data_IF_668825231926
#
_entry.id   IF_668825231926
#
_cell.length_a   1.000
_cell.length_b   1.000
_cell.length_c   1.000
_cell.angle_alpha   90.00
_cell.angle_beta   90.00
_cell.angle_gamma   90.00
#
_symmetry.space_group_name_H-M   'P 1'
#
loop_
_entity.id
_entity.type
_entity.pdbx_description
1 polymer ?
#
# COMPACT_ATOMS: atom_id res chain seq x y z
N UNK A 1 6.12 -21.62 5.66
CA UNK A 1 4.99 -20.39 5.20
C UNK A 1 5.71 -19.09 5.88
N UNK A 2 6.89 -18.23 6.57
CA UNK A 2 7.33 -17.57 6.71
C UNK A 2 8.09 -17.40 4.67
N UNK A 3 8.51 -18.19 3.84
CA UNK A 3 8.78 -17.63 2.89
C UNK A 3 7.49 -16.97 2.00
N UNK A 4 6.48 -18.26 1.90
CA UNK A 4 5.12 -17.80 1.31
C UNK A 4 4.41 -16.33 1.70
N UNK A 5 4.66 -15.59 3.01
CA UNK A 5 3.82 -14.63 3.37
C UNK A 5 5.43 -13.36 3.20
N UNK A 6 6.30 -13.94 3.56
CA UNK A 6 7.63 -12.82 2.54
C UNK A 6 7.04 -12.41 1.58
N UNK A 7 6.48 -13.11 0.61
CA UNK A 7 6.25 -13.07 -0.98
C UNK A 7 5.40 -12.27 -0.99
N UNK A 8 4.40 -12.60 0.15
CA UNK A 8 2.78 -11.69 -0.13
C UNK A 8 2.70 -10.56 0.25
N UNK A 9 3.91 -10.35 1.33
CA UNK A 9 3.91 -9.34 2.01
C UNK A 9 4.34 -7.97 1.03
N UNK A 10 5.75 -8.72 -0.04
CA UNK A 10 6.29 -8.26 -0.96
C UNK A 10 5.74 -7.31 -1.99
N UNK A 11 4.80 -8.38 -2.42
CA UNK A 11 4.05 -7.96 -3.57
C UNK A 11 2.91 -6.73 -2.99
N UNK A 12 2.44 -7.50 -1.63
CA UNK A 12 1.00 -6.35 -1.57
C UNK A 12 2.06 -4.67 -1.44
N UNK A 13 3.04 -4.50 -1.01
CA UNK A 13 3.86 -3.16 -1.10
C UNK A 13 4.01 -2.89 -2.27
N UNK A 14 4.22 -3.86 -3.45
CA UNK A 14 4.82 -3.67 -4.51
C UNK A 14 3.69 -3.15 -5.67
N UNK A 15 2.62 -3.58 -4.97
CA UNK A 15 1.36 -3.09 -5.88
C UNK A 15 0.76 -2.14 -5.13
N UNK A 16 0.84 -1.75 -3.76
CA UNK A 16 0.80 -0.26 -3.18
C UNK A 16 1.52 0.81 -4.20
N UNK A 17 2.59 0.28 -4.67
CA UNK A 17 4.06 1.52 -5.10
C UNK A 17 2.87 1.93 -6.51
N UNK A 18 3.04 0.35 -7.06
CA UNK A 18 2.35 0.86 -8.88
C UNK A 18 0.93 1.99 -8.41
N UNK A 19 0.20 1.35 -7.93
CA UNK A 19 -1.23 2.30 -7.53
C UNK A 19 -0.88 3.77 -7.34
N UNK A 20 0.04 3.91 -6.46
CA UNK A 20 0.61 5.33 -5.99
C UNK A 20 1.29 5.79 -7.25
N UNK A 21 1.86 5.35 -8.33
CA UNK A 21 2.84 6.00 -9.28
C UNK A 21 1.26 6.09 -10.65
N UNK A 22 0.88 5.72 -10.72
CA UNK A 22 -0.38 5.13 -11.51
C UNK A 22 -1.01 6.79 -11.91
N UNK A 23 -1.50 7.69 -10.57
CA UNK A 23 -1.89 9.23 -11.32
C UNK A 23 -1.11 10.12 -11.49
N UNK A 24 0.36 9.47 -10.89
CA UNK A 24 1.40 10.55 -11.59
C UNK A 24 1.95 10.39 -13.01
N UNK A 25 1.47 9.28 -13.50
CA UNK A 25 2.10 8.62 -14.81
C UNK A 25 0.80 9.60 -15.77
N UNK A 26 -0.32 9.08 -15.26
CA UNK A 26 -1.81 9.76 -16.20
C UNK A 26 -2.42 10.83 -15.61
N UNK A 27 -1.91 11.87 -16.59
CA UNK A 27 -1.92 13.93 -16.48
C UNK A 27 -3.45 13.80 -16.22
N UNK A 28 -4.63 12.93 -16.70
CA UNK A 28 -6.11 13.23 -16.72
C UNK A 28 -6.55 12.34 -15.24
N UNK A 29 -5.73 12.11 -14.19
CA UNK A 29 -5.90 11.54 -12.73
C UNK A 29 -6.79 12.51 -11.97
N UNK A 30 -8.29 12.54 -12.03
CA UNK A 30 -9.35 13.20 -11.31
C UNK A 30 -9.20 12.79 -10.19
N UNK A 31 -9.79 13.51 -9.21
CA UNK A 31 -9.61 13.45 -7.40
C UNK A 31 -10.80 12.11 -7.51
N UNK A 32 -11.05 11.53 -8.39
CA UNK A 32 -12.41 10.34 -8.15
C UNK A 32 -11.32 9.39 -7.99
N UNK A 33 -10.38 9.51 -8.52
CA UNK A 33 -9.47 8.04 -8.72
C UNK A 33 -8.45 7.90 -7.43
N UNK A 34 -8.18 8.82 -6.61
CA UNK A 34 -7.51 8.56 -5.34
C UNK A 34 -8.09 7.92 -4.19
N UNK A 35 -9.87 8.27 -4.59
CA UNK A 35 -10.61 7.36 -2.91
C UNK A 35 -10.77 5.87 -3.53
N UNK A 36 -10.64 5.22 -4.72
CA UNK A 36 -10.95 3.90 -4.66
C UNK A 36 -9.41 3.15 -4.93
N UNK A 37 -8.07 4.42 -5.19
CA UNK A 37 -7.03 3.71 -4.72
C UNK A 37 -6.58 3.36 -3.31
N UNK A 38 -6.61 4.61 -2.38
CA UNK A 38 -6.63 4.19 -0.87
C UNK A 38 -7.37 3.55 -0.24
N UNK A 39 -8.37 3.23 -1.08
CA UNK A 39 -9.03 2.09 -0.28
C UNK A 39 -8.13 0.87 -0.52
N UNK A 40 -8.03 0.23 -1.71
CA UNK A 40 -6.92 -0.67 -2.20
C UNK A 40 -5.88 -0.88 -1.01
N UNK A 41 -5.01 0.06 -0.91
CA UNK A 41 -3.45 0.57 -0.42
C UNK A 41 -4.14 0.21 1.40
N UNK A 42 -5.02 0.17 1.58
CA UNK A 42 -5.73 0.07 3.34
C UNK A 42 -5.72 -1.19 3.05
N UNK A 43 -6.27 -1.91 1.94
CA UNK A 43 -6.57 -3.63 2.37
C UNK A 43 -5.20 -4.20 2.34
N UNK A 44 -4.40 -4.06 1.15
CA UNK A 44 -2.93 -4.83 1.42
C UNK A 44 -2.19 -4.22 2.40
N UNK A 45 -2.52 -3.03 2.80
CA UNK A 45 -2.07 -3.09 4.49
C UNK A 45 -2.46 -4.16 5.65
N UNK A 46 -4.03 -4.06 5.72
CA UNK A 46 -4.27 -5.20 6.34
C UNK A 46 -3.61 -6.78 5.93
N UNK A 47 -3.24 -6.86 4.62
CA UNK A 47 -2.66 -8.45 4.31
C UNK A 47 -1.14 -8.53 4.99
N UNK A 48 -0.44 -7.39 4.97
CA UNK A 48 0.90 -7.40 5.41
C UNK A 48 0.96 -7.26 6.95
N UNK A 49 0.24 -6.44 7.74
CA UNK A 49 -0.45 -6.72 9.05
C UNK A 49 -0.58 -8.32 9.37
N UNK A 50 -1.79 -8.99 8.93
CA UNK A 50 -1.72 -10.21 8.69
C UNK A 50 -0.86 -11.22 9.00
N UNK A 51 -0.02 -10.72 7.82
CA UNK A 51 1.39 -11.56 7.60
C UNK A 51 2.64 -11.20 8.67
N UNK A 52 1.95 -10.45 9.09
CA UNK A 52 3.64 -9.59 10.62
C UNK A 52 2.80 -10.65 11.59
N UNK A 53 1.91 -10.27 11.82
CA UNK A 53 1.00 -11.78 13.24
C UNK A 53 1.42 -12.92 13.15
N UNK A 54 1.55 -13.81 11.98
CA UNK A 54 1.30 -14.65 11.65
C UNK A 54 3.44 -15.40 11.57
N UNK A 55 4.11 -14.19 11.26
CA UNK A 55 5.47 -14.72 11.17
C UNK A 55 6.19 -14.01 12.35
N UNK A 56 5.64 -12.84 13.24
CA UNK A 56 6.65 -11.77 13.43
C UNK A 56 7.98 -11.59 12.95
N UNK A 57 7.89 -11.35 11.53
CA UNK A 57 9.28 -11.09 10.93
C UNK A 57 9.20 -9.59 11.15
N UNK A 58 10.54 -9.17 11.39
CA UNK A 58 10.35 -7.59 11.36
C UNK A 58 10.41 -6.80 10.16
N UNK A 59 10.80 -7.68 8.99
CA UNK A 59 10.50 -6.82 7.39
C UNK A 59 9.70 -6.60 7.06
N UNK A 60 8.13 -7.41 7.62
CA UNK A 60 6.92 -7.21 6.91
C UNK A 60 6.64 -5.76 8.36
N UNK A 61 7.12 -5.70 9.33
CA UNK A 61 7.12 -3.91 10.16
C UNK A 61 7.15 -3.02 9.04
N UNK A 62 8.83 -3.17 8.48
CA UNK A 62 9.20 -2.44 7.61
C UNK A 62 8.43 -2.29 6.59
N UNK A 63 7.98 -3.19 6.14
CA UNK A 63 6.85 -2.99 4.86
C UNK A 63 5.73 -2.56 5.28
N UNK A 64 5.33 -2.63 6.47
CA UNK A 64 3.62 -2.31 6.82
C UNK A 64 3.91 -0.29 6.76
N UNK A 65 5.47 0.14 7.67
CA UNK A 65 5.26 1.65 7.60
C UNK A 65 5.41 2.25 6.57
N UNK A 66 6.16 1.68 5.63
CA UNK A 66 6.36 1.99 3.88
C UNK A 66 5.09 1.92 3.12
N UNK A 67 4.73 0.91 3.50
CA UNK A 67 2.68 0.89 3.27
C UNK A 67 1.57 2.22 3.71
N UNK A 68 1.60 2.52 5.05
CA UNK A 68 1.03 3.61 5.46
C UNK A 68 1.76 4.62 5.07
N UNK A 69 3.16 5.15 4.96
CA UNK A 69 3.85 6.63 4.08
C UNK A 69 3.21 6.48 2.81
N UNK A 70 2.86 5.34 1.82
CA UNK A 70 2.43 5.26 0.18
C UNK A 70 1.09 5.85 0.59
N UNK A 71 0.44 5.46 1.60
CA UNK A 71 -1.07 5.55 1.86
C UNK A 71 -1.21 7.16 1.88
N UNK A 72 -0.13 7.64 3.23
CA UNK A 72 -0.61 9.23 3.15
C UNK A 72 -0.20 10.12 2.16
N UNK A 73 0.94 9.78 1.25
CA UNK A 73 1.18 10.66 -0.05
C UNK A 73 0.02 10.47 -0.87
N UNK A 74 -0.56 9.19 -1.13
CA UNK A 74 -1.60 8.92 -1.68
C UNK A 74 -2.60 10.18 -1.58
N UNK A 75 -2.76 10.13 -0.28
CA UNK A 75 -4.06 10.38 0.21
C UNK A 75 -4.14 12.09 0.22
N UNK A 76 -2.52 12.46 0.05
CA UNK A 76 -2.67 13.96 0.23
C UNK A 76 -3.46 14.96 -0.73
N UNK A 77 -3.72 14.29 -1.76
CA UNK A 77 -4.07 15.49 -2.71
C UNK A 77 -5.54 15.11 -2.45
N UNK A 78 -6.44 14.32 -1.78
CA UNK A 78 -8.02 14.37 -1.55
C UNK A 78 -8.51 14.68 -0.05
N UNK A 79 -7.12 15.29 0.43
CA UNK A 79 -6.93 16.50 0.91
C UNK A 79 -7.10 18.04 1.08
N UNK A 80 -6.59 17.84 0.23
CA UNK A 80 -6.37 19.69 -0.11
C UNK A 80 -7.46 19.90 -1.15
N UNK A 81 -8.53 19.48 -1.83
CA UNK A 81 -9.39 19.10 -2.16
C UNK A 81 -10.63 19.40 -1.98
#
# INVERSE_FOLDING_TARGET
MTRTCNIIGILSCLISFIIMALPMIWYTASALWFFPGAIMILLLSLVIVFCYIKTKNQLHLLLIVLNIIILLFFSLPLLLS
#
